data_IF_853864252806
#
_entry.id   IF_853864252806
#
_cell.length_a   1.000
_cell.length_b   1.000
_cell.length_c   1.000
_cell.angle_alpha   90.00
_cell.angle_beta   90.00
_cell.angle_gamma   90.00
#
_symmetry.space_group_name_H-M   'P 1'
#
loop_
_entity.id
_entity.type
_entity.pdbx_description
1 polymer ?
#
# COMPACT_ATOMS: atom_id res chain seq x y z
N UNK A 1 -3.37 -60.16 -2.23
CA UNK A 1 -2.38 -58.90 -2.56
C UNK A 1 -1.63 -58.76 -1.67
N UNK A 2 -0.31 -58.74 -2.07
CA UNK A 2 0.94 -58.86 -1.17
C UNK A 2 1.35 -57.17 -1.55
N UNK A 3 1.83 -55.96 -1.02
CA UNK A 3 2.38 -55.12 -0.99
C UNK A 3 3.76 -55.58 -1.59
N UNK A 4 4.44 -55.01 -2.39
CA UNK A 4 6.18 -55.24 -2.59
C UNK A 4 6.50 -54.11 -2.49
N UNK A 5 7.02 -53.97 -1.16
CA UNK A 5 7.91 -52.61 -1.32
C UNK A 5 9.28 -52.45 -1.90
N UNK A 6 8.99 -51.04 -2.88
CA UNK A 6 10.13 -50.97 -3.63
C UNK A 6 11.48 -50.58 -2.88
N UNK A 7 12.39 -51.86 -3.00
CA UNK A 7 13.57 -51.65 -2.13
C UNK A 7 14.03 -50.11 -3.17
N UNK A 8 14.36 -48.68 -2.23
CA UNK A 8 15.30 -47.88 -3.08
C UNK A 8 16.61 -48.07 -2.55
N UNK A 9 17.39 -48.55 -3.03
CA UNK A 9 18.65 -48.50 -3.11
C UNK A 9 19.23 -47.82 -2.60
N UNK A 10 19.88 -47.35 -1.52
CA UNK A 10 21.13 -46.20 -0.77
C UNK A 10 22.07 -45.39 -2.18
N UNK A 11 22.58 -46.23 -3.05
CA UNK A 11 23.25 -45.88 -3.91
C UNK A 11 22.30 -44.80 -5.12
N UNK A 12 20.93 -44.96 -5.55
CA UNK A 12 20.32 -44.15 -6.15
C UNK A 12 19.55 -43.23 -5.24
N UNK A 13 19.63 -43.45 -4.03
CA UNK A 13 18.66 -42.25 -2.72
C UNK A 13 20.25 -41.10 -3.08
N UNK A 14 21.85 -41.73 -2.63
CA UNK A 14 22.34 -40.56 -2.81
C UNK A 14 22.30 -40.30 -4.35
N UNK A 15 22.37 -40.67 -5.37
CA UNK A 15 22.71 -40.05 -6.52
C UNK A 15 21.58 -38.96 -7.11
N UNK A 16 20.44 -39.16 -6.50
CA UNK A 16 19.22 -38.69 -6.39
C UNK A 16 19.58 -37.11 -5.83
N UNK A 17 20.10 -37.05 -4.67
CA UNK A 17 20.24 -36.10 -3.52
C UNK A 17 21.70 -35.09 -4.27
N UNK A 18 22.50 -36.12 -4.87
CA UNK A 18 23.23 -35.63 -5.63
C UNK A 18 23.20 -34.58 -6.68
N UNK A 19 22.37 -35.38 -7.65
CA UNK A 19 21.96 -34.48 -8.45
C UNK A 19 20.64 -33.47 -8.14
N UNK A 20 19.97 -33.15 -7.01
CA UNK A 20 19.38 -32.42 -6.98
C UNK A 20 20.43 -30.89 -6.50
N UNK A 21 21.05 -31.47 -6.18
CA UNK A 21 22.50 -30.42 -4.74
C UNK A 21 22.96 -30.02 -6.39
N UNK A 22 23.59 -30.69 -7.57
CA UNK A 22 23.40 -30.09 -8.74
C UNK A 22 23.34 -29.58 -9.28
N UNK A 23 22.11 -29.97 -9.47
CA UNK A 23 21.09 -28.68 -10.41
C UNK A 23 21.09 -27.44 -9.73
N UNK A 24 21.19 -27.14 -8.24
CA UNK A 24 20.75 -26.32 -7.26
C UNK A 24 22.80 -25.12 -7.56
N UNK A 25 23.04 -25.93 -7.65
CA UNK A 25 24.71 -25.24 -8.10
C UNK A 25 25.07 -25.04 -10.12
N UNK A 26 24.50 -26.13 -10.79
CA UNK A 26 24.52 -25.64 -12.14
C UNK A 26 23.68 -24.92 -12.48
N UNK A 27 22.40 -24.59 -11.85
CA UNK A 27 21.10 -23.56 -11.37
C UNK A 27 21.62 -22.69 -10.47
N UNK A 28 23.13 -21.93 -10.65
CA UNK A 28 23.59 -20.81 -9.95
C UNK A 28 23.65 -19.99 -10.61
N UNK A 29 22.34 -19.71 -11.20
CA UNK A 29 21.92 -18.54 -12.29
C UNK A 29 22.51 -17.28 -11.27
N UNK A 30 22.90 -16.22 -11.98
CA UNK A 30 23.15 -15.01 -11.74
C UNK A 30 21.40 -13.96 -11.34
N UNK A 31 20.96 -14.65 -10.30
CA UNK A 31 20.18 -13.49 -9.96
C UNK A 31 20.92 -12.38 -10.34
N UNK A 32 20.12 -11.26 -11.03
CA UNK A 32 20.28 -9.92 -10.88
C UNK A 32 20.00 -9.62 -9.51
N UNK A 33 21.44 -8.79 -9.15
CA UNK A 33 21.21 -8.03 -7.89
C UNK A 33 19.94 -7.27 -7.50
N UNK A 34 18.68 -8.00 -7.15
CA UNK A 34 17.57 -7.75 -6.84
C UNK A 34 17.25 -7.18 -5.37
N UNK A 35 18.02 -5.86 -5.54
CA UNK A 35 17.93 -5.45 -3.99
C UNK A 35 16.62 -4.41 -3.76
N UNK A 36 16.20 -4.42 -2.67
CA UNK A 36 14.71 -3.99 -2.01
C UNK A 36 15.00 -2.34 -2.85
N UNK A 37 15.85 -1.79 -2.68
CA UNK A 37 15.72 -0.72 -3.03
C UNK A 37 15.80 -0.22 -4.54
N UNK A 38 15.76 -0.81 -5.53
CA UNK A 38 15.14 -1.05 -7.19
C UNK A 38 13.87 -1.00 -7.02
N UNK A 39 13.24 -1.62 -6.07
CA UNK A 39 11.26 -1.32 -5.68
C UNK A 39 11.18 -0.42 -5.30
N UNK A 40 12.05 0.63 -4.73
CA UNK A 40 11.50 1.59 -4.02
C UNK A 40 11.91 2.70 -4.47
N UNK A 41 12.51 2.72 -5.78
CA UNK A 41 12.64 3.39 -6.54
C UNK A 41 11.48 3.79 -7.98
N UNK A 42 10.68 2.23 -7.59
CA UNK A 42 9.39 2.80 -8.33
C UNK A 42 8.45 4.32 -7.78
N UNK A 43 8.34 3.40 -6.20
CA UNK A 43 7.40 4.63 -5.46
C UNK A 43 7.49 6.10 -5.28
N UNK A 44 9.08 6.48 -5.51
CA UNK A 44 9.75 7.73 -5.56
C UNK A 44 8.83 8.69 -6.99
N UNK A 45 8.44 7.52 -7.92
CA UNK A 45 7.75 7.94 -8.89
C UNK A 45 6.51 8.32 -8.71
N UNK A 46 6.03 8.78 -7.50
CA UNK A 46 4.87 8.64 -6.63
C UNK A 46 5.21 10.41 -6.64
N UNK A 47 6.41 10.94 -6.51
CA UNK A 47 6.86 11.97 -5.70
C UNK A 47 6.44 13.06 -7.13
N UNK A 48 6.45 12.82 -8.96
CA UNK A 48 5.62 13.61 -9.41
C UNK A 48 4.11 13.99 -9.17
N UNK A 49 3.81 14.09 -8.82
CA UNK A 49 2.44 14.01 -8.39
C UNK A 49 2.40 15.28 -6.95
N UNK A 50 3.48 15.57 -6.17
CA UNK A 50 3.77 16.85 -5.56
C UNK A 50 3.82 18.05 -6.06
N UNK A 51 2.46 19.22 -5.77
CA UNK A 51 2.74 20.49 -6.22
C UNK A 51 3.23 21.35 -4.91
N UNK A 52 3.90 22.26 -4.80
CA UNK A 52 4.43 23.33 -4.25
C UNK A 52 3.59 24.07 -3.44
N UNK A 53 2.74 24.30 -4.35
CA UNK A 53 1.46 25.71 -4.16
C UNK A 53 0.12 24.70 -3.59
N UNK A 54 0.04 23.56 -3.60
CA UNK A 54 -1.53 22.78 -3.27
C UNK A 54 -1.37 21.57 -2.72
N UNK A 55 -2.63 21.40 -2.18
CA UNK A 55 -2.59 19.99 -1.58
C UNK A 55 -2.81 19.14 -2.74
N UNK A 56 -1.98 17.55 -2.89
CA UNK A 56 -2.50 16.61 -3.71
C UNK A 56 -3.84 16.49 -4.33
N UNK A 57 -4.25 16.17 -2.60
CA UNK A 57 -6.10 16.19 -3.61
C UNK A 57 -6.60 17.11 -4.16
N UNK A 58 -5.96 18.37 -4.43
CA UNK A 58 -6.44 19.26 -5.33
C UNK A 58 -6.61 18.78 -7.12
N UNK A 59 -5.57 17.42 -7.56
CA UNK A 59 -5.53 16.67 -8.47
C UNK A 59 -6.34 15.90 -8.75
N UNK A 60 -7.64 15.75 -8.12
CA UNK A 60 -8.75 14.98 -7.83
C UNK A 60 -9.70 15.86 -8.16
N UNK A 61 -9.27 17.19 -8.44
CA UNK A 61 -10.82 17.88 -8.86
C UNK A 61 -10.94 18.48 -10.12
N UNK A 62 -9.71 17.88 -10.90
CA UNK A 62 -9.49 18.44 -12.82
C UNK A 62 -9.13 17.51 -13.26
N UNK A 63 -9.93 17.60 -14.71
CA UNK A 63 -9.22 16.38 -15.67
C UNK A 63 -7.84 16.28 -16.03
N UNK A 64 -7.18 17.46 -15.66
CA UNK A 64 -5.63 17.64 -16.05
C UNK A 64 -4.75 16.97 -15.28
N UNK A 65 -5.56 17.30 -13.83
CA UNK A 65 -5.16 16.34 -12.33
C UNK A 65 -5.18 15.11 -12.05
N UNK A 66 -6.44 14.67 -12.88
CA UNK A 66 -6.63 13.21 -12.98
C UNK A 66 -5.90 12.48 -14.17
N UNK A 67 -5.58 13.04 -14.88
CA UNK A 67 -4.57 12.72 -16.20
C UNK A 67 -3.26 12.33 -15.83
N UNK A 68 -3.03 13.28 -14.69
CA UNK A 68 -1.64 13.55 -14.12
C UNK A 68 -1.40 12.34 -13.63
N UNK A 69 -2.82 12.26 -12.89
CA UNK A 69 -2.49 10.97 -11.72
C UNK A 69 -2.30 9.56 -12.01
N UNK A 70 -3.32 9.70 -13.29
CA UNK A 70 -3.27 8.43 -14.35
C UNK A 70 -1.81 7.46 -14.99
N UNK A 71 -1.46 8.84 -15.40
CA UNK A 71 -0.13 9.00 -16.13
C UNK A 71 1.10 8.33 -15.04
N UNK A 72 1.20 8.73 -14.13
CA UNK A 72 2.00 8.39 -12.94
C UNK A 72 2.27 7.32 -12.62
N UNK A 73 0.40 6.82 -12.00
CA UNK A 73 0.11 5.32 -11.50
C UNK A 73 0.25 4.18 -12.57
N UNK A 74 -0.29 4.58 -13.91
CA UNK A 74 -0.14 3.23 -14.91
C UNK A 74 1.16 3.12 -15.60
N UNK A 75 1.55 4.18 -16.06
CA UNK A 75 3.19 4.13 -16.80
C UNK A 75 4.22 3.79 -15.97
N UNK A 76 4.75 4.70 -15.05
CA UNK A 76 5.39 5.25 -14.24
C UNK A 76 5.72 4.17 -12.96
N UNK A 77 4.30 4.34 -12.01
CA UNK A 77 4.75 3.03 -10.64
C UNK A 77 4.34 1.38 -11.27
N UNK A 78 3.04 1.57 -11.71
CA UNK A 78 2.89 0.30 -11.58
C UNK A 78 3.85 -0.54 -13.49
N UNK A 79 4.02 0.31 -14.32
CA UNK A 79 5.00 -0.24 -15.06
C UNK A 79 6.68 -0.72 -14.67
N UNK A 80 6.77 0.20 -13.49
CA UNK A 80 8.14 0.11 -12.95
C UNK A 80 8.45 -1.26 -11.69
N UNK A 81 7.15 -1.69 -10.97
CA UNK A 81 7.29 -2.65 -10.25
C UNK A 81 6.75 -3.60 -10.85
N UNK A 82 5.90 -4.18 -12.06
CA UNK A 82 5.94 -4.74 -12.94
C UNK A 82 7.48 -5.31 -13.43
N UNK A 83 8.09 -4.29 -13.87
CA UNK A 83 9.53 -4.78 -14.75
C UNK A 83 10.33 -5.46 -13.28
N UNK A 84 10.44 -4.59 -11.93
CA UNK A 84 10.88 -5.23 -11.10
C UNK A 84 10.74 -7.03 -10.61
N UNK A 85 9.01 -7.30 -10.62
CA UNK A 85 8.98 -8.34 -10.49
C UNK A 85 9.09 -9.39 -11.95
N UNK A 86 9.30 -9.17 -12.77
CA UNK A 86 9.64 -9.78 -14.09
C UNK A 86 10.57 -10.30 -13.74
N UNK A 87 11.84 -9.46 -13.19
CA UNK A 87 13.33 -9.88 -13.12
C UNK A 87 13.45 -10.00 -12.33
N UNK A 88 12.84 -10.10 -11.24
CA UNK A 88 13.84 -10.55 -9.64
C UNK A 88 12.46 -11.54 -8.97
N UNK A 89 11.31 -11.40 -9.31
CA UNK A 89 10.23 -12.40 -8.77
C UNK A 89 10.54 -13.61 -9.05
N UNK A 90 9.73 -14.37 -7.77
CA UNK A 90 9.76 -15.77 -8.15
C UNK A 90 8.69 -16.33 -8.70
N UNK A 91 8.76 -17.43 -9.55
CA UNK A 91 7.87 -18.29 -10.13
C UNK A 91 6.50 -17.87 -9.67
N UNK A 92 6.40 -17.83 -8.46
CA UNK A 92 4.76 -17.32 -8.01
C UNK A 92 4.71 -16.18 -7.94
N UNK A 93 5.60 -15.41 -7.66
CA UNK A 93 5.10 -13.88 -7.95
C UNK A 93 4.89 -13.20 -9.18
N UNK A 94 5.44 -13.90 -10.24
CA UNK A 94 5.32 -13.86 -11.90
C UNK A 94 3.98 -14.57 -12.05
N UNK A 95 3.25 -15.05 -11.66
CA UNK A 95 1.94 -15.35 -11.86
C UNK A 95 1.19 -14.75 -11.21
N UNK A 96 1.52 -14.30 -9.80
CA UNK A 96 0.01 -13.94 -9.22
C UNK A 96 0.40 -11.79 -9.70
N UNK A 97 1.37 -11.56 -10.03
CA UNK A 97 1.98 -10.01 -10.28
C UNK A 97 0.52 -9.97 -11.51
N UNK A 98 1.19 -11.12 -12.78
CA UNK A 98 0.30 -10.91 -13.81
C UNK A 98 -1.16 -10.63 -13.41
N UNK A 99 -1.64 -11.51 -12.70
CA UNK A 99 -3.11 -11.35 -12.11
C UNK A 99 -3.50 -10.09 -11.28
N UNK A 100 -2.72 -9.97 -10.41
CA UNK A 100 -3.03 -8.81 -9.45
C UNK A 100 -2.83 -7.18 -10.72
N UNK A 101 -1.99 -7.15 -11.41
CA UNK A 101 -1.87 -6.50 -12.18
C UNK A 101 -2.78 -6.23 -13.16
N UNK A 102 -3.19 -6.83 -13.97
CA UNK A 102 -4.46 -6.98 -14.74
C UNK A 102 -5.85 -6.81 -13.97
N UNK A 103 -6.00 -7.10 -12.92
CA UNK A 103 -7.39 -6.19 -12.00
C UNK A 103 -7.35 -5.06 -11.54
N UNK A 104 -5.51 -4.71 -11.33
CA UNK A 104 -5.52 -3.09 -10.87
C UNK A 104 -5.70 -2.21 -12.05
N UNK A 105 -5.40 -2.71 -13.63
CA UNK A 105 -5.32 -2.13 -14.74
C UNK A 105 -6.53 -2.36 -14.95
N UNK A 106 -7.54 -2.89 -14.51
CA UNK A 106 -8.80 -2.50 -15.47
C UNK A 106 -9.55 -1.50 -14.21
N UNK A 107 -9.21 -1.54 -12.55
CA UNK A 107 -9.62 -0.66 -11.72
C UNK A 107 -9.37 1.08 -12.28
N UNK A 108 -8.16 0.80 -12.61
CA UNK A 108 -7.22 1.90 -12.59
C UNK A 108 -8.09 2.76 -14.23
N UNK A 109 -8.64 1.83 -15.20
CA UNK A 109 -9.33 2.18 -16.64
C UNK A 109 -10.48 2.97 -16.05
N UNK A 110 -11.08 2.44 -15.26
CA UNK A 110 -12.54 3.12 -14.64
C UNK A 110 -12.46 4.51 -13.81
N UNK A 111 -11.24 4.75 -13.23
CA UNK A 111 -11.06 5.79 -12.97
C UNK A 111 -10.04 6.69 -14.19
N UNK A 112 -9.22 6.45 -15.16
CA UNK A 112 -8.35 7.18 -16.65
C UNK A 112 -9.15 7.12 -17.27
N UNK A 113 -10.59 6.60 -17.62
CA UNK A 113 -10.88 6.62 -19.03
C UNK A 113 -11.69 7.86 -19.03
N UNK A 114 -11.39 8.74 -19.87
CA UNK A 114 -12.41 9.99 -20.21
C UNK A 114 -13.28 9.78 -20.83
N UNK A 115 -14.29 9.05 -20.75
CA UNK A 115 -15.30 8.56 -21.28
C UNK A 115 -16.59 7.58 -19.86
N UNK A 116 -15.71 7.54 -18.57
CA UNK A 116 -15.71 6.34 -17.82
C UNK A 116 -17.01 7.31 -17.18
N UNK A 117 -18.77 6.38 -16.58
CA UNK A 117 -19.02 7.53 -15.85
C UNK A 117 -18.48 7.89 -14.39
N UNK A 118 -17.70 6.94 -14.10
CA UNK A 118 -17.07 7.07 -12.82
C UNK A 118 -16.09 8.05 -12.77
N UNK A 119 -15.39 8.50 -13.81
CA UNK A 119 -14.52 9.44 -14.03
C UNK A 119 -15.31 10.50 -13.61
N UNK A 120 -16.41 10.88 -14.30
CA UNK A 120 -16.96 11.66 -14.02
C UNK A 120 -17.68 12.24 -12.90
N UNK A 121 -18.21 11.27 -12.15
CA UNK A 121 -19.04 11.11 -10.56
C UNK A 121 -17.99 11.56 -9.89
N UNK A 122 -16.29 10.84 -10.31
CA UNK A 122 -15.30 11.18 -9.13
C UNK A 122 -15.09 13.11 -9.12
N UNK A 123 -15.02 13.50 -10.60
CA UNK A 123 -14.98 14.69 -10.70
C UNK A 123 -16.13 15.74 -10.16
N UNK A 124 -17.06 15.95 -10.49
CA UNK A 124 -18.40 16.23 -9.98
C UNK A 124 -18.14 16.30 -8.61
N UNK A 125 -17.68 15.22 -7.08
CA UNK A 125 -17.74 14.96 -6.17
C UNK A 125 -16.55 14.87 -5.40
N UNK A 126 -15.38 15.19 -6.07
CA UNK A 126 -14.07 15.40 -5.42
C UNK A 126 -13.64 16.99 -5.21
N UNK A 127 -14.20 17.95 -5.46
CA UNK A 127 -13.89 19.56 -5.44
C UNK A 127 -14.62 19.43 -3.97
N UNK A 128 -15.76 19.04 -3.68
CA UNK A 128 -16.25 18.93 -2.23
C UNK A 128 -15.27 18.49 -1.21
N UNK A 129 -15.07 17.39 -1.71
CA UNK A 129 -14.16 16.36 -0.89
C UNK A 129 -12.61 17.10 -0.12
N UNK A 130 -11.76 17.55 -1.39
CA UNK A 130 -11.00 18.74 -1.20
C UNK A 130 -10.92 19.74 -0.56
N UNK A 131 -11.92 20.71 -1.03
CA UNK A 131 -11.95 22.13 -0.17
C UNK A 131 -12.85 21.48 1.52
N UNK A 132 -13.74 21.25 1.84
CA UNK A 132 -14.09 20.97 3.28
C UNK A 132 -13.18 19.92 4.02
N UNK A 133 -12.85 18.88 3.33
CA UNK A 133 -12.47 17.99 4.25
C UNK A 133 -10.75 17.94 3.91
N UNK A 134 -10.14 17.51 2.77
CA UNK A 134 -8.83 16.61 2.55
C UNK A 134 -7.45 17.98 3.03
N UNK A 135 -8.37 19.46 1.97
CA UNK A 135 -7.42 20.30 2.51
C UNK A 135 -7.02 21.21 3.99
N UNK A 136 -8.28 20.58 4.91
CA UNK A 136 -8.08 20.76 6.59
C UNK A 136 -7.47 21.01 7.38
N UNK A 137 -6.79 21.75 7.59
CA UNK A 137 -5.55 21.14 9.00
C UNK A 137 -6.12 20.53 10.16
N UNK A 138 -7.17 20.44 10.59
CA UNK A 138 -7.98 19.83 11.58
C UNK A 138 -8.21 18.57 11.27
N UNK A 139 -8.60 18.03 9.88
CA UNK A 139 -8.72 16.78 9.35
C UNK A 139 -7.43 15.97 9.39
N UNK A 140 -6.60 17.01 8.74
CA UNK A 140 -4.81 16.39 8.65
C UNK A 140 -4.28 15.79 10.37
N UNK A 141 -4.81 16.57 11.28
CA UNK A 141 -4.48 16.60 12.54
C UNK A 141 -5.21 15.05 13.03
N UNK A 142 -6.57 15.30 12.85
CA UNK A 142 -7.87 14.12 13.79
C UNK A 142 -7.64 12.87 13.01
N UNK A 143 -7.45 13.24 11.86
CA UNK A 143 -7.30 11.60 10.59
C UNK A 143 -6.14 11.11 9.91
N UNK A 144 -5.41 11.81 9.32
CA UNK A 144 -4.19 11.38 8.87
C UNK A 144 -3.00 11.13 9.51
N UNK A 145 -2.53 12.01 10.63
CA UNK A 145 -1.42 12.47 11.06
C UNK A 145 -1.58 10.77 12.14
N UNK A 146 -2.57 10.58 12.71
CA UNK A 146 -2.73 8.85 13.56
C UNK A 146 -2.61 8.09 12.60
N UNK A 147 -3.09 8.24 11.30
CA UNK A 147 -2.85 6.97 10.32
C UNK A 147 -1.44 6.56 10.38
N UNK A 148 -0.50 7.92 9.70
CA UNK A 148 0.90 8.21 9.24
C UNK A 148 1.91 7.70 10.74
N UNK A 149 1.11 7.98 11.86
CA UNK A 149 1.94 7.86 13.02
C UNK A 149 1.89 6.68 13.21
N UNK A 150 0.55 5.38 13.22
CA UNK A 150 0.85 4.21 13.66
C UNK A 150 1.64 3.52 12.67
N UNK A 151 1.31 3.75 11.32
CA UNK A 151 1.91 3.25 10.43
C UNK A 151 3.97 3.01 10.13
N UNK A 152 4.19 4.41 10.81
CA UNK A 152 5.28 4.25 10.87
C UNK A 152 6.07 3.76 12.15
N UNK A 153 4.95 3.82 13.46
CA UNK A 153 5.32 2.96 14.48
C UNK A 153 5.45 1.55 14.50
N UNK A 154 4.74 0.76 13.63
CA UNK A 154 4.45 -0.72 13.14
C UNK A 154 5.50 -0.61 12.11
N UNK A 155 5.96 0.03 11.27
CA UNK A 155 7.52 -0.07 10.37
C UNK A 155 8.78 -0.23 11.56
N UNK A 156 8.84 1.12 12.25
CA UNK A 156 9.96 1.32 13.42
C UNK A 156 10.08 -0.04 14.27
N UNK A 157 9.04 -1.09 14.81
CA UNK A 157 8.52 -2.24 15.74
C UNK A 157 9.29 -3.34 14.53
N UNK A 158 8.92 -3.59 13.44
CA UNK A 158 9.37 -4.10 12.39
C UNK A 158 10.96 -4.14 11.95
N UNK A 159 11.34 -3.12 12.07
CA UNK A 159 12.65 -3.66 12.06
C UNK A 159 13.76 -3.21 13.76
N UNK A 160 12.89 -3.32 14.61
CA UNK A 160 14.00 -3.17 16.14
C UNK A 160 14.38 -4.65 16.06
N UNK A 161 15.56 -4.54 16.74
CA UNK A 161 16.47 -5.72 17.49
C UNK A 161 16.04 -6.74 17.96
N UNK A 162 15.31 -6.16 18.87
CA UNK A 162 14.61 -6.53 20.25
C UNK A 162 12.61 -6.74 20.13
N UNK A 163 12.49 -7.23 18.86
CA UNK A 163 11.26 -7.78 18.49
C UNK A 163 10.64 -8.65 19.36
N UNK A 164 8.96 -9.02 19.22
CA UNK A 164 8.90 -10.14 20.21
C UNK A 164 8.15 -10.82 18.93
N UNK A 165 7.41 -10.06 17.99
CA UNK A 165 6.71 -10.63 16.94
C UNK A 165 7.73 -10.43 15.75
N UNK A 166 6.87 -11.10 14.64
CA UNK A 166 7.45 -11.01 13.21
C UNK A 166 7.00 -9.91 12.66
N UNK A 167 8.19 -9.42 11.87
CA UNK A 167 8.27 -7.83 11.08
C UNK A 167 7.44 -7.74 10.82
N UNK A 168 6.21 -8.97 9.94
CA UNK A 168 5.75 -9.13 9.23
C UNK A 168 3.86 -8.73 9.52
N UNK A 169 3.97 -9.06 10.83
CA UNK A 169 3.16 -9.09 11.86
C UNK A 169 2.68 -7.26 12.40
N UNK A 170 3.97 -6.92 12.99
CA UNK A 170 3.91 -5.57 13.04
C UNK A 170 3.45 -4.46 12.56
N UNK A 171 4.08 -4.53 11.04
CA UNK A 171 3.45 -3.77 9.62
C UNK A 171 1.95 -4.38 9.19
N UNK A 172 1.81 -5.61 9.32
CA UNK A 172 0.45 -5.74 9.03
C UNK A 172 -0.80 -5.21 9.77
N UNK A 173 -0.65 -5.71 11.18
CA UNK A 173 -1.66 -4.94 12.29
C UNK A 173 -2.06 -3.79 12.64
N UNK A 174 -0.54 -2.95 12.21
CA UNK A 174 -0.04 -1.33 12.39
C UNK A 174 -1.29 -0.97 11.21
N UNK A 175 -0.37 -1.23 10.46
CA UNK A 175 -1.28 -1.01 8.52
C UNK A 175 -2.84 -1.21 8.81
N UNK A 176 -3.40 -2.09 9.10
CA UNK A 176 -5.26 -2.60 8.99
C UNK A 176 -5.27 -1.75 10.00
N UNK A 177 -4.86 -1.61 11.54
CA UNK A 177 -5.89 -0.70 12.35
C UNK A 177 -5.73 1.06 11.91
N UNK A 178 -4.43 0.82 11.50
CA UNK A 178 -4.33 2.60 10.84
C UNK A 178 -5.85 2.70 9.84
N UNK A 179 -5.80 1.80 8.85
CA UNK A 179 -6.25 2.02 7.70
C UNK A 179 -8.28 2.35 8.06
N UNK A 180 -7.97 1.05 9.35
CA UNK A 180 -9.71 1.25 9.85
C UNK A 180 -10.05 2.60 10.72
N UNK A 181 -9.10 2.62 11.56
CA UNK A 181 -9.21 3.89 11.85
C UNK A 181 -9.41 5.17 11.34
N UNK A 182 -8.65 5.20 10.42
CA UNK A 182 -8.96 6.28 9.51
C UNK A 182 -9.80 6.44 8.49
N UNK A 183 -10.35 5.12 7.94
CA UNK A 183 -11.77 5.22 7.19
C UNK A 183 -12.71 5.73 8.25
N UNK A 184 -12.95 5.18 9.93
CA UNK A 184 -13.99 5.35 10.64
C UNK A 184 -13.98 6.87 10.75
N UNK A 185 -12.45 7.82 10.62
CA UNK A 185 -12.95 9.40 10.77
C UNK A 185 -13.21 10.06 9.56
N UNK A 186 -12.83 9.79 8.31
CA UNK A 186 -12.42 10.55 7.16
C UNK A 186 -14.11 9.88 6.68
N UNK A 187 -14.68 8.79 6.39
CA UNK A 187 -16.12 8.97 6.02
C UNK A 187 -17.11 9.68 6.45
N UNK A 188 -17.06 9.86 7.59
CA UNK A 188 -19.05 10.45 8.79
C UNK A 188 -18.58 11.91 7.66
N UNK A 189 -17.16 12.37 8.63
CA UNK A 189 -17.01 13.58 8.16
C UNK A 189 -17.25 14.02 6.44
N UNK A 190 -16.83 13.18 5.38
CA UNK A 190 -17.20 14.01 4.43
C UNK A 190 -19.03 13.63 4.19
N UNK A 191 -19.53 12.54 5.12
CA UNK A 191 -20.70 12.72 4.94
C UNK A 191 -21.90 13.81 5.43
N UNK A 192 -20.97 14.10 6.41
CA UNK A 192 -21.77 15.31 7.21
C UNK A 192 -20.94 16.57 6.37
N UNK A 193 -20.33 16.90 5.61
CA UNK A 193 -20.09 18.39 4.86
C UNK A 193 -20.48 18.22 3.78
N UNK A 194 -19.86 17.25 2.75
CA UNK A 194 -20.45 17.09 1.34
C UNK A 194 -21.99 16.27 1.11
N UNK A 195 -21.77 15.07 0.63
CA UNK A 195 -23.07 14.80 -0.17
C UNK A 195 -22.69 13.17 0.51
N UNK A 196 -23.96 12.28 0.77
CA UNK A 196 -23.33 10.96 0.41
C UNK A 196 -23.10 10.03 -0.05
N UNK A 197 -23.16 10.18 -1.53
CA UNK A 197 -22.71 9.91 -2.59
C UNK A 197 -21.29 9.95 -2.78
N UNK A 198 -20.51 11.52 -2.09
CA UNK A 198 -19.59 12.16 -2.32
C UNK A 198 -18.43 10.83 -1.11
N UNK A 199 -19.19 10.03 -0.25
CA UNK A 199 -18.57 8.92 0.71
C UNK A 199 -18.42 8.03 -0.05
N UNK A 200 -19.49 7.52 -0.95
CA UNK A 200 -19.35 6.24 -1.41
C UNK A 200 -18.50 6.11 -2.80
N UNK A 201 -18.47 7.49 -3.53
CA UNK A 201 -17.19 7.90 -4.42
C UNK A 201 -15.69 7.68 -3.87
N UNK A 202 -15.61 8.24 -3.39
CA UNK A 202 -13.89 8.00 -2.10
C UNK A 202 -13.91 6.18 -1.96
N UNK A 203 -15.13 5.33 -0.97
CA UNK A 203 -14.47 4.44 -0.63
C UNK A 203 -14.61 3.73 -2.21
N UNK A 204 -15.25 3.77 -3.27
CA UNK A 204 -15.31 3.35 -4.38
C UNK A 204 -13.74 3.61 -5.18
N UNK A 205 -13.12 4.64 -5.07
CA UNK A 205 -11.27 4.90 -5.47
C UNK A 205 -10.42 4.39 -4.51
N UNK A 206 -11.14 4.37 -3.60
CA UNK A 206 -9.91 3.46 -2.29
C UNK A 206 -10.28 2.04 -3.02
N UNK A 207 -11.36 1.65 -3.00
CA UNK A 207 -11.59 0.43 -3.11
C UNK A 207 -10.58 -0.24 -4.24
N UNK A 208 -11.36 0.48 -5.84
CA UNK A 208 -10.59 0.18 -6.59
C UNK A 208 -9.26 0.35 -7.07
N UNK A 209 -9.01 1.23 -6.53
CA UNK A 209 -7.29 1.53 -6.89
C UNK A 209 -6.46 0.80 -6.60
N UNK A 210 -7.12 -0.15 -5.02
CA UNK A 210 -5.96 -1.75 -4.05
C UNK A 210 -7.16 -3.00 -4.88
N UNK A 211 -7.51 -3.02 -5.81
CA UNK A 211 -8.12 -4.01 -6.25
C UNK A 211 -9.11 -4.58 -5.22
N UNK A 212 -9.47 -4.40 -4.56
CA UNK A 212 -10.74 -4.47 -3.17
C UNK A 212 -9.30 -5.37 -2.27
N UNK A 213 -8.17 -5.45 -2.41
CA UNK A 213 -7.30 -6.04 -1.55
C UNK A 213 -7.53 -5.42 0.33
N UNK A 214 -7.74 -4.14 0.10
CA UNK A 214 -7.81 -3.52 1.49
C UNK A 214 -8.87 -4.42 2.24
N UNK A 215 -10.00 -4.74 1.89
CA UNK A 215 -10.90 -5.30 2.58
C UNK A 215 -10.88 -6.70 2.75
N UNK A 216 -10.09 -7.20 1.92
CA UNK A 216 -9.55 -8.42 2.03
C UNK A 216 -8.66 -8.79 3.25
N UNK A 217 -7.26 -8.08 2.98
CA UNK A 217 -6.44 -7.93 3.97
C UNK A 217 -6.86 -7.04 5.69
N UNK A 218 -7.53 -6.47 5.14
CA UNK A 218 -7.97 -5.45 7.03
C UNK A 218 -9.39 -5.72 6.54
N UNK A 219 -9.61 -6.87 7.13
CA UNK A 219 -11.11 -7.31 7.27
C UNK A 219 -11.57 -6.90 8.56
N UNK A 220 -13.08 -5.82 8.00
CA UNK A 220 -13.18 -5.11 9.55
C UNK A 220 -14.09 -5.55 10.95
N UNK A 221 -14.21 -7.28 10.62
CA UNK A 221 -14.27 -7.76 11.93
C UNK A 221 -13.27 -8.29 12.90
N UNK A 222 -12.03 -8.48 12.27
CA UNK A 222 -10.20 -8.47 12.67
C UNK A 222 -9.80 -7.03 13.16
N UNK A 223 -9.74 -6.14 12.10
CA UNK A 223 -9.45 -4.94 12.50
C UNK A 223 -10.32 -3.12 13.29
N UNK A 224 -11.20 -3.44 13.05
CA UNK A 224 -11.95 -2.77 13.53
C UNK A 224 -11.42 -2.01 14.93
N UNK A 225 -11.40 -0.83 14.85
CA UNK A 225 -10.72 0.15 16.07
C UNK A 225 -10.79 -0.63 17.59
N UNK A 226 -11.95 -1.40 17.63
CA UNK A 226 -12.25 -2.08 19.46
C UNK A 226 -12.17 -3.57 18.75
N UNK A 227 -11.36 -3.38 18.21
CA UNK A 227 -11.00 -5.37 17.94
C UNK A 227 -9.71 -5.05 19.01
N UNK A 228 -9.19 -6.77 19.70
CA UNK A 228 -8.69 -6.94 20.29
C UNK A 228 -7.30 -6.82 19.81
N UNK A 229 -7.00 -7.19 18.43
CA UNK A 229 -5.74 -6.80 17.81
C UNK A 229 -5.40 -5.12 17.92
N UNK A 230 -6.20 -4.71 17.59
CA UNK A 230 -6.00 -2.92 17.28
C UNK A 230 -6.10 -2.38 19.00
N UNK A 231 -6.43 -2.50 19.70
CA UNK A 231 -6.49 -2.43 21.38
C UNK A 231 -5.16 -3.02 22.05
N UNK A 232 -4.48 -3.50 21.60
CA UNK A 232 -2.97 -3.97 21.94
C UNK A 232 -2.00 -3.20 21.66
N UNK A 233 -2.31 -2.50 20.46
CA UNK A 233 -1.17 -1.63 20.18
C UNK A 233 -1.09 -0.59 21.04
N UNK A 234 0.04 0.39 20.97
CA UNK A 234 0.22 1.41 22.11
C UNK A 234 -0.78 2.92 21.53
N UNK A 235 -1.02 3.51 22.67
CA UNK A 235 -1.74 4.72 22.00
C UNK A 235 -0.89 5.61 21.29
N UNK A 236 -2.07 6.70 20.60
CA UNK A 236 -1.27 7.55 19.58
C UNK A 236 -0.35 8.48 20.40
N UNK A 237 -0.61 8.92 21.28
CA UNK A 237 0.89 9.94 22.16
C UNK A 237 1.86 8.99 22.30
N UNK A 238 1.56 7.44 22.99
CA UNK A 238 2.68 6.60 23.43
C UNK A 238 3.76 6.40 22.07
N UNK A 239 2.75 5.71 20.86
CA UNK A 239 3.50 6.00 19.47
C UNK A 239 4.22 7.24 19.16
N UNK A 240 3.89 8.57 19.44
CA UNK A 240 4.57 9.88 18.85
C UNK A 240 5.57 9.93 19.57
N UNK A 241 5.29 9.55 21.12
CA UNK A 241 6.86 9.84 22.02
C UNK A 241 7.80 8.91 21.58
N UNK A 242 7.65 7.86 20.35
CA UNK A 242 8.26 6.37 20.15
C UNK A 242 8.99 6.87 18.84
N UNK A 243 7.99 7.13 18.00
CA UNK A 243 8.21 7.46 16.72
C UNK A 243 9.02 9.07 16.64
N UNK A 244 10.47 9.14 17.21
CA UNK A 244 11.10 10.53 16.99
C UNK A 244 11.54 10.57 15.41
N UNK A 245 10.45 10.61 14.64
CA UNK A 245 10.90 10.90 13.32
C UNK A 245 10.42 12.51 12.62
N UNK A 246 11.83 12.84 12.07
CA UNK A 246 10.70 13.89 11.46
C UNK A 246 9.77 13.97 10.28
N UNK A 247 9.05 14.56 9.74
CA UNK A 247 7.62 14.57 9.14
C UNK A 247 8.60 13.56 7.69
N UNK A 248 9.35 14.35 7.48
CA UNK A 248 10.11 13.99 6.37
C UNK A 248 10.93 12.65 6.12
N UNK A 249 11.36 12.18 7.27
CA UNK A 249 11.71 10.93 7.58
C UNK A 249 10.58 9.83 7.26
N UNK A 250 9.01 10.02 8.29
CA UNK A 250 7.80 9.22 7.86
C UNK A 250 7.56 8.93 6.62
N UNK A 251 8.08 9.61 5.95
CA UNK A 251 7.42 9.30 3.77
C UNK A 251 8.93 8.46 3.39
N UNK A 252 9.51 7.79 4.20
CA UNK A 252 10.30 6.87 3.75
C UNK A 252 10.83 5.64 3.86
N UNK A 253 9.22 5.57 4.84
CA UNK A 253 9.17 4.15 5.14
C UNK A 253 7.81 3.58 4.31
N UNK A 254 8.37 2.22 3.80
CA UNK A 254 7.66 1.74 2.72
C UNK A 254 7.96 -0.46 2.81
N UNK A 255 6.57 -1.04 3.06
CA UNK A 255 6.57 -1.26 1.38
C UNK A 255 4.30 -0.74 1.18
N UNK A 256 4.13 -0.54 2.18
CA UNK A 256 2.75 0.07 2.53
C UNK A 256 2.44 1.39 2.29
N UNK A 257 3.06 2.62 2.13
CA UNK A 257 2.83 4.35 1.44
C UNK A 257 1.32 3.46 0.51
N UNK A 258 0.63 2.83 0.67
CA UNK A 258 -0.40 2.24 -0.23
C UNK A 258 -1.25 3.37 -1.78
N UNK A 259 -1.25 4.56 -0.42
CA UNK A 259 -1.55 5.92 -0.76
C UNK A 259 -0.98 6.50 0.00
N UNK A 260 0.84 6.48 -0.38
CA UNK A 260 1.61 8.04 0.06
C UNK A 260 0.70 8.76 -0.70
N UNK A 261 -0.60 9.18 -1.49
CA UNK A 261 -0.81 9.10 -2.79
C UNK A 261 -2.02 9.76 -2.98
N UNK A 262 -2.99 9.93 -1.75
CA UNK A 262 -3.59 11.84 -1.53
C UNK A 262 -2.34 12.71 -1.81
N UNK A 263 -1.09 12.63 -0.87
CA UNK A 263 0.07 13.20 -1.40
C UNK A 263 0.81 14.59 -0.46
N UNK A 264 -0.29 14.82 0.43
CA UNK A 264 0.26 15.82 1.58
C UNK A 264 0.89 16.87 1.28
N UNK A 265 0.61 18.49 1.80
CA UNK A 265 1.42 19.60 1.56
C UNK A 265 1.96 19.34 3.20
N UNK A 266 2.76 19.48 3.42
CA UNK A 266 3.71 20.10 4.45
C UNK A 266 3.92 21.45 4.68
N UNK A 267 3.34 22.26 5.68
CA UNK A 267 3.62 23.67 6.12
C UNK A 267 4.60 23.32 6.86
N UNK A 268 6.29 23.82 6.38
CA UNK A 268 7.74 24.07 7.29
C UNK A 268 7.00 25.58 7.90
N UNK A 269 5.81 26.07 8.20
CA UNK A 269 5.49 27.20 8.73
C UNK A 269 5.60 27.12 10.23
N UNK A 270 6.86 26.78 10.64
CA UNK A 270 7.65 26.98 12.33
C UNK A 270 9.25 26.35 12.20
N UNK A 271 9.87 26.89 11.15
CA UNK A 271 11.18 27.19 12.06
C UNK A 271 11.19 29.08 12.18
#
# INVERSE_FOLDING_TARGET
MKYEYFRINISSLIFIIVCVEFVQICYGRHYPKCHLIEMEKCFDKLHQLKDSQHDPSFLLTSHEGLDKICRVLKEDFTGCILAYLKKCGTPLHKELSKVISDAILEHMNMICDSNSEFRNDLLEKSPCIHEKILSQQDYQKECNNPFFTTVAWGEMKAHSKHRERSPIDYAFDAGCCAYRQWEQCTMPKIRQNCEIESENILQNVIGKLLGGVTNFLCYQDIFSPGSQICQTLPTLDEQMSQVNITYADQQKFSIFSVVKMFLTRVDESKK
#
